data_IF_308015279337
#
_entry.id   IF_308015279337
#
_cell.length_a   1.000
_cell.length_b   1.000
_cell.length_c   1.000
_cell.angle_alpha   90.00
_cell.angle_beta   90.00
_cell.angle_gamma   90.00
#
_symmetry.space_group_name_H-M   'P 1'
#
loop_
_entity.id
_entity.type
_entity.pdbx_description
1 polymer ?
#
# COMPACT_ATOMS: atom_id res chain seq x y z
N UNK A 1 -4.96 26.80 -21.17
CA UNK A 1 -5.94 25.68 -21.13
C UNK A 1 -7.74 26.04 -20.63
N UNK A 2 -8.59 25.88 -21.13
CA UNK A 2 -10.06 26.56 -20.78
C UNK A 2 -10.37 26.09 -19.70
N UNK A 3 -9.75 26.98 -18.31
CA UNK A 3 -10.12 26.48 -17.13
C UNK A 3 -12.37 26.40 -17.06
N UNK A 4 -12.31 25.21 -17.15
CA UNK A 4 -13.92 24.41 -17.16
C UNK A 4 -14.21 23.95 -16.03
N UNK A 5 -15.76 24.76 -16.15
CA UNK A 5 -16.31 24.45 -14.39
C UNK A 5 -16.54 22.92 -14.18
N UNK A 6 -16.22 22.44 -13.26
CA UNK A 6 -16.74 21.11 -12.90
C UNK A 6 -17.47 20.18 -13.40
N UNK A 7 -18.81 21.19 -12.68
CA UNK A 7 -19.95 20.67 -12.70
C UNK A 7 -20.84 22.01 -12.83
N UNK A 8 -21.74 22.30 -14.30
CA UNK A 8 -22.23 23.28 -15.27
C UNK A 8 -23.81 23.70 -14.19
N UNK A 9 -24.35 22.11 -14.33
CA UNK A 9 -25.89 21.84 -13.89
C UNK A 9 -26.01 22.67 -12.73
N UNK A 10 -24.83 21.82 -11.70
CA UNK A 10 -25.19 21.81 -10.26
C UNK A 10 -24.95 23.43 -9.80
N UNK A 11 -23.80 23.82 -10.37
CA UNK A 11 -23.54 25.32 -9.92
C UNK A 11 -24.32 26.15 -10.39
N UNK A 12 -25.09 26.05 -11.48
CA UNK A 12 -26.55 27.22 -12.26
C UNK A 12 -27.80 26.62 -10.86
N UNK A 13 -27.86 25.44 -10.54
CA UNK A 13 -28.70 25.31 -9.65
C UNK A 13 -28.48 26.10 -8.48
N UNK A 14 -27.23 26.01 -7.87
CA UNK A 14 -26.87 26.91 -6.44
C UNK A 14 -26.90 28.19 -6.81
N UNK A 15 -26.34 28.62 -7.92
CA UNK A 15 -26.65 30.13 -8.61
C UNK A 15 -28.10 30.88 -8.11
N UNK A 16 -28.69 30.03 -8.88
CA UNK A 16 -30.01 30.45 -9.20
C UNK A 16 -30.51 30.58 -7.87
N UNK A 17 -30.73 29.46 -7.25
CA UNK A 17 -31.50 29.52 -5.63
C UNK A 17 -30.76 30.44 -4.27
N UNK A 18 -29.34 30.95 -4.39
CA UNK A 18 -28.51 31.46 -3.36
C UNK A 18 -28.07 33.26 -4.03
N UNK A 19 -28.37 33.06 -5.57
CA UNK A 19 -28.11 35.11 -5.54
C UNK A 19 -29.16 35.52 -6.57
N UNK A 20 -28.79 36.76 -6.73
CA UNK A 20 -30.03 37.65 -7.31
C UNK A 20 -29.21 37.88 -9.03
N UNK A 21 -28.46 37.22 -9.58
CA UNK A 21 -27.98 36.87 -11.01
C UNK A 21 -29.31 36.62 -11.89
N UNK A 22 -29.07 37.24 -13.28
CA UNK A 22 -29.69 37.60 -14.11
C UNK A 22 -29.55 36.21 -15.24
N UNK A 23 -30.49 35.15 -15.35
CA UNK A 23 -30.52 33.74 -15.91
C UNK A 23 -29.55 34.06 -17.30
N UNK A 24 -29.04 35.16 -17.88
CA UNK A 24 -27.95 35.00 -18.94
C UNK A 24 -26.94 35.28 -18.55
N UNK A 25 -26.47 35.78 -17.43
CA UNK A 25 -25.07 35.55 -16.52
C UNK A 25 -24.81 34.07 -16.03
N UNK A 26 -25.72 33.69 -15.61
CA UNK A 26 -25.65 31.88 -15.07
C UNK A 26 -25.53 30.97 -16.39
N UNK A 27 -26.15 31.36 -17.11
CA UNK A 27 -25.75 30.73 -18.68
C UNK A 27 -24.57 30.90 -19.25
N UNK A 28 -24.36 32.48 -19.44
CA UNK A 28 -22.90 32.50 -19.86
C UNK A 28 -21.66 31.60 -19.08
N UNK A 29 -21.87 31.65 -17.83
CA UNK A 29 -20.68 31.63 -16.70
C UNK A 29 -20.76 29.92 -16.69
N UNK A 30 -21.83 29.06 -16.98
CA UNK A 30 -21.69 28.06 -17.08
C UNK A 30 -22.27 27.08 -18.31
N UNK A 31 -21.88 28.14 -19.20
CA UNK A 31 -22.04 27.76 -20.84
C UNK A 31 -23.45 26.93 -21.59
N UNK A 32 -24.37 27.33 -20.51
CA UNK A 32 -25.85 26.83 -21.07
C UNK A 32 -26.41 27.56 -21.53
N UNK A 33 -27.70 26.91 -22.42
CA UNK A 33 -28.66 28.12 -22.86
C UNK A 33 -29.42 28.87 -21.89
N UNK A 34 -29.72 29.91 -21.47
CA UNK A 34 -30.90 30.83 -20.74
C UNK A 34 -32.26 29.97 -20.70
N UNK A 35 -32.98 29.57 -21.93
CA UNK A 35 -33.57 28.38 -21.61
C UNK A 35 -33.32 27.07 -20.87
N UNK A 36 -32.10 26.28 -20.37
CA UNK A 36 -31.92 25.81 -19.82
C UNK A 36 -31.85 26.29 -18.45
N UNK A 37 -31.21 27.23 -18.01
CA UNK A 37 -31.35 28.17 -17.20
C UNK A 37 -32.77 28.38 -16.55
N UNK A 38 -33.81 28.83 -17.15
CA UNK A 38 -35.06 28.72 -16.92
C UNK A 38 -35.67 27.59 -16.58
N UNK A 39 -35.32 26.49 -17.36
CA UNK A 39 -36.15 25.02 -16.57
C UNK A 39 -35.35 24.97 -15.81
N UNK A 40 -33.98 25.37 -15.05
CA UNK A 40 -33.98 24.46 -13.67
C UNK A 40 -34.43 25.49 -12.84
N UNK A 41 -34.54 27.03 -13.02
CA UNK A 41 -35.61 27.65 -12.03
C UNK A 41 -36.71 27.10 -11.48
N UNK A 42 -37.49 26.60 -12.83
CA UNK A 42 -38.78 25.90 -12.79
C UNK A 42 -38.74 24.78 -12.36
N UNK A 43 -37.56 24.20 -12.12
CA UNK A 43 -37.62 22.70 -11.52
C UNK A 43 -37.82 21.57 -12.15
N UNK A 44 -38.10 22.00 -13.94
CA UNK A 44 -38.33 20.71 -14.55
C UNK A 44 -36.73 20.27 -15.45
N UNK A 45 -35.64 21.26 -15.57
CA UNK A 45 -35.07 20.70 -15.95
C UNK A 45 -33.66 20.51 -14.10
N UNK A 46 -33.23 19.25 -14.45
CA UNK A 46 -31.79 18.79 -12.84
C UNK A 46 -32.97 18.10 -11.98
N UNK A 47 -34.13 17.68 -12.15
CA UNK A 47 -34.45 16.86 -10.86
C UNK A 47 -33.20 15.77 -10.48
N UNK A 48 -32.87 16.25 -9.53
CA UNK A 48 -32.37 15.19 -8.42
C UNK A 48 -30.91 15.26 -8.54
N UNK A 49 -30.67 16.32 -9.05
CA UNK A 49 -29.24 17.13 -8.86
C UNK A 49 -29.11 17.92 -7.98
N UNK A 50 -28.12 17.77 -6.31
CA UNK A 50 -28.23 18.78 -5.61
C UNK A 50 -27.00 20.13 -6.42
N UNK A 51 -27.52 20.72 -5.38
CA UNK A 51 -27.07 22.66 -5.98
C UNK A 51 -25.70 22.64 -5.01
N UNK A 52 -24.46 22.47 -6.03
CA UNK A 52 -23.01 22.77 -6.07
C UNK A 52 -22.46 23.99 -5.72
N UNK A 53 -22.17 24.70 -4.78
CA UNK A 53 -21.49 25.81 -4.34
C UNK A 53 -20.60 26.04 -5.15
N UNK A 54 -20.42 26.76 -5.47
CA UNK A 54 -19.12 27.45 -6.50
C UNK A 54 -17.45 28.15 -5.67
N UNK A 55 -18.57 28.86 -4.22
CA UNK A 55 -17.51 29.50 -3.76
C UNK A 55 -16.82 28.79 -2.64
N UNK A 56 -17.48 27.63 -2.27
CA UNK A 56 -16.55 26.39 -1.21
C UNK A 56 -15.80 25.68 -2.39
N UNK A 57 -15.92 25.97 -3.56
CA UNK A 57 -15.13 24.82 -4.42
C UNK A 57 -14.02 25.71 -4.93
N UNK A 58 -13.98 27.41 -5.01
CA UNK A 58 -12.84 28.28 -4.95
C UNK A 58 -13.07 28.21 -6.52
N UNK A 59 -14.30 28.14 -7.23
CA UNK A 59 -14.31 28.24 -8.36
C UNK A 59 -15.08 29.62 -8.81
N UNK A 60 -15.75 30.53 -7.87
CA UNK A 60 -16.17 31.90 -7.68
C UNK A 60 -15.56 32.45 -6.40
N UNK A 61 -15.35 33.74 -6.27
CA UNK A 61 -15.05 34.18 -5.33
C UNK A 61 -16.75 35.18 -4.91
N UNK A 62 -17.06 35.61 -3.36
CA UNK A 62 -18.34 36.11 -2.92
C UNK A 62 -17.65 37.66 -3.77
N UNK A 63 -16.57 38.41 -3.80
CA UNK A 63 -17.15 39.93 -4.36
C UNK A 63 -17.17 39.48 -5.63
N UNK A 64 -16.73 38.44 -6.89
CA UNK A 64 -17.26 38.55 -8.11
C UNK A 64 -19.16 38.45 -8.05
N UNK A 65 -19.65 37.73 -7.32
CA UNK A 65 -20.91 37.55 -6.99
C UNK A 65 -21.42 38.90 -6.39
N UNK A 66 -21.06 39.31 -5.85
CA UNK A 66 -21.56 41.08 -5.39
C UNK A 66 -21.36 41.81 -6.56
N UNK A 67 -20.46 42.11 -7.09
CA UNK A 67 -20.08 43.04 -8.52
C UNK A 67 -21.21 42.42 -9.71
N UNK A 68 -21.47 41.40 -9.75
CA UNK A 68 -21.98 40.68 -10.41
C UNK A 68 -23.74 41.02 -10.54
N UNK A 69 -24.01 41.01 -9.68
CA UNK A 69 -25.57 41.29 -8.62
C UNK A 69 -25.75 43.00 -9.16
N UNK A 70 -24.99 43.50 -8.53
CA UNK A 70 -24.80 45.05 -8.70
C UNK A 70 -25.22 45.45 -10.41
N UNK A 71 -24.79 44.51 -11.36
CA UNK A 71 -24.77 45.21 -12.70
C UNK A 71 -25.24 43.99 -13.40
N UNK A 72 -25.71 44.00 -13.89
CA UNK A 72 -26.93 43.13 -14.84
C UNK A 72 -25.83 41.83 -16.06
N UNK A 73 -25.02 43.77 -16.85
CA UNK A 73 -24.30 43.12 -17.90
C UNK A 73 -22.79 43.09 -17.47
N UNK A 74 -22.14 42.31 -16.14
CA UNK A 74 -21.37 41.98 -15.62
C UNK A 74 -20.85 40.48 -15.90
N UNK A 75 -19.98 40.35 -16.72
CA UNK A 75 -19.69 38.97 -16.95
C UNK A 75 -18.78 38.08 -16.32
N UNK A 76 -19.06 36.98 -15.19
CA UNK A 76 -18.25 36.07 -14.20
C UNK A 76 -17.38 35.34 -15.08
N UNK A 77 -16.26 35.53 -14.07
CA UNK A 77 -15.32 34.95 -14.29
C UNK A 77 -14.98 33.76 -13.53
N UNK A 78 -13.73 32.64 -13.91
CA UNK A 78 -13.71 31.93 -12.91
C UNK A 78 -12.63 32.46 -12.33
N UNK A 79 -12.44 31.83 -11.30
CA UNK A 79 -10.93 32.11 -10.12
C UNK A 79 -9.81 31.33 -10.63
N UNK A 80 -8.80 31.37 -10.36
CA UNK A 80 -7.42 30.50 -10.71
C UNK A 80 -7.18 29.67 -9.38
N UNK A 81 -7.38 28.55 -9.80
CA UNK A 81 -7.56 27.21 -8.90
C UNK A 81 -6.36 27.63 -7.95
N UNK A 82 -6.33 27.79 -6.84
CA UNK A 82 -4.94 27.98 -5.82
C UNK A 82 -3.87 26.97 -5.37
N UNK A 83 -4.59 25.80 -6.35
CA UNK A 83 -3.55 24.64 -6.10
C UNK A 83 -3.46 23.45 -7.15
N UNK A 84 -2.10 23.80 -8.13
CA UNK A 84 -2.26 23.42 -9.13
C UNK A 84 -1.57 21.84 -9.09
N UNK A 85 -2.40 20.84 -9.00
CA UNK A 85 -1.99 19.56 -9.18
C UNK A 85 -1.90 18.80 -10.21
N UNK A 86 -0.53 18.59 -9.98
CA UNK A 86 0.11 17.91 -11.17
C UNK A 86 -0.08 17.16 -11.63
N UNK A 87 -0.45 16.64 -13.51
CA UNK A 87 -1.22 15.20 -13.70
C UNK A 87 -0.39 14.37 -13.89
N UNK A 88 -0.60 13.09 -13.18
CA UNK A 88 -0.29 11.65 -13.34
C UNK A 88 0.02 11.50 -14.84
N UNK A 89 1.02 11.60 -15.09
CA UNK A 89 1.20 11.07 -16.28
C UNK A 89 1.44 9.28 -16.54
N UNK A 90 0.11 8.98 -17.36
CA UNK A 90 0.17 7.57 -17.63
C UNK A 90 0.85 7.31 -18.72
N UNK A 91 1.41 5.91 -18.38
CA UNK A 91 2.77 5.58 -19.34
C UNK A 91 2.11 4.84 -19.96
N UNK A 92 2.32 5.19 -21.52
CA UNK A 92 1.19 4.68 -22.21
C UNK A 92 1.99 3.09 -23.04
N UNK A 93 1.38 2.33 -23.67
CA UNK A 93 1.93 1.20 -24.20
C UNK A 93 3.44 1.16 -24.39
N UNK A 94 4.55 0.50 -23.87
CA UNK A 94 5.74 0.59 -24.63
C UNK A 94 5.33 -0.64 -25.85
N UNK A 95 6.07 0.02 -26.93
CA UNK A 95 6.29 -1.28 -27.61
C UNK A 95 7.55 -1.66 -28.09
N UNK A 96 7.87 -3.02 -28.06
CA UNK A 96 9.00 -3.43 -28.06
C UNK A 96 9.25 -3.84 -29.75
N UNK A 97 10.20 -3.17 -30.22
CA UNK A 97 11.11 -3.70 -30.89
C UNK A 97 11.12 -5.19 -31.97
N UNK A 98 10.94 -5.48 -32.29
CA UNK A 98 10.63 -7.17 -33.30
C UNK A 98 12.16 -7.64 -32.95
N UNK A 99 13.09 -7.19 -33.04
CA UNK A 99 14.21 -7.66 -32.39
C UNK A 99 14.76 -8.20 -30.94
N UNK A 100 13.94 -7.28 -30.22
CA UNK A 100 13.56 -7.89 -28.86
C UNK A 100 12.51 -8.64 -28.48
N UNK A 101 11.53 -9.28 -29.38
CA UNK A 101 10.42 -10.15 -29.22
C UNK A 101 11.10 -11.72 -29.33
N UNK A 102 12.09 -11.61 -29.27
CA UNK A 102 12.64 -13.55 -29.28
C UNK A 102 12.77 -13.50 -27.99
N UNK A 103 13.54 -12.53 -27.31
CA UNK A 103 14.36 -12.53 -26.23
C UNK A 103 13.02 -12.52 -24.83
N UNK A 104 11.78 -12.12 -25.39
CA UNK A 104 10.75 -12.42 -24.19
C UNK A 104 10.67 -13.64 -23.67
N UNK A 105 10.53 -14.63 -24.33
CA UNK A 105 10.13 -16.31 -23.95
C UNK A 105 11.56 -16.15 -23.12
N UNK A 106 12.69 -16.03 -22.82
CA UNK A 106 13.78 -15.81 -22.04
C UNK A 106 13.34 -15.37 -20.86
N UNK A 107 13.41 -14.20 -21.07
CA UNK A 107 13.03 -13.05 -19.59
C UNK A 107 12.27 -13.95 -19.26
N UNK A 108 10.53 -14.15 -19.70
CA UNK A 108 9.86 -15.05 -18.83
C UNK A 108 9.97 -16.00 -18.19
N UNK A 109 10.99 -17.31 -18.61
CA UNK A 109 11.32 -18.10 -18.33
C UNK A 109 12.42 -18.14 -16.93
N UNK A 110 13.39 -16.81 -17.12
CA UNK A 110 14.01 -16.26 -16.07
C UNK A 110 13.02 -15.78 -14.80
N UNK A 111 11.93 -15.02 -15.45
CA UNK A 111 10.97 -14.45 -14.01
C UNK A 111 10.30 -15.89 -13.41
N UNK A 112 10.02 -16.69 -14.06
CA UNK A 112 9.27 -17.60 -13.59
C UNK A 112 10.43 -18.50 -12.69
N UNK A 113 11.49 -18.44 -12.94
CA UNK A 113 12.34 -19.42 -11.89
C UNK A 113 13.08 -18.77 -11.13
N UNK A 114 13.23 -17.32 -11.49
CA UNK A 114 13.85 -16.84 -9.93
C UNK A 114 13.04 -15.99 -9.15
N UNK A 115 11.54 -15.82 -9.58
CA UNK A 115 10.62 -14.86 -8.74
C UNK A 115 9.77 -15.75 -8.93
N UNK A 116 8.96 -16.93 -8.35
CA UNK A 116 7.86 -17.66 -8.46
C UNK A 116 6.56 -16.81 -8.05
N UNK A 117 7.05 -15.66 -6.91
CA UNK A 117 6.15 -15.27 -5.89
C UNK A 117 5.50 -13.98 -6.95
N UNK A 118 5.98 -13.83 -8.21
CA UNK A 118 5.12 -12.73 -9.15
C UNK A 118 4.00 -13.00 -9.79
N UNK A 119 2.86 -12.69 -10.15
CA UNK A 119 1.82 -13.01 -10.69
C UNK A 119 1.73 -12.84 -12.16
N UNK A 120 1.15 -13.73 -13.04
CA UNK A 120 1.18 -13.41 -14.67
C UNK A 120 0.83 -11.89 -15.12
N UNK A 121 -0.18 -11.51 -14.05
CA UNK A 121 -0.55 -9.89 -14.32
C UNK A 121 0.43 -8.79 -14.17
N UNK A 122 1.73 -9.10 -13.27
CA UNK A 122 2.49 -8.36 -12.81
C UNK A 122 3.72 -8.90 -14.43
N UNK A 123 4.15 -10.11 -14.55
CA UNK A 123 5.28 -10.28 -15.59
C UNK A 123 4.85 -9.97 -16.90
N UNK A 124 3.20 -9.63 -16.94
CA UNK A 124 2.41 -9.20 -18.06
C UNK A 124 2.78 -7.80 -18.69
N UNK A 125 2.60 -6.79 -17.54
CA UNK A 125 3.12 -5.77 -17.07
C UNK A 125 4.55 -5.34 -17.39
N UNK A 126 5.37 -6.11 -16.64
CA UNK A 126 6.86 -6.36 -16.55
C UNK A 126 7.39 -6.36 -18.24
N UNK A 127 7.12 -7.15 -18.98
CA UNK A 127 7.80 -7.98 -20.15
C UNK A 127 6.96 -7.40 -21.67
N UNK A 128 5.81 -6.99 -21.20
CA UNK A 128 4.76 -6.69 -22.30
C UNK A 128 4.39 -7.70 -23.50
N UNK A 129 4.15 -9.11 -22.34
CA UNK A 129 3.61 -10.01 -23.22
C UNK A 129 1.86 -10.77 -23.11
N UNK A 130 1.66 -11.69 -23.24
CA UNK A 130 -0.27 -11.86 -22.84
C UNK A 130 -0.01 -13.10 -22.22
N UNK A 131 -0.46 -13.40 -21.02
CA UNK A 131 -1.08 -14.38 -19.90
C UNK A 131 -1.21 -15.73 -20.99
N UNK A 132 -1.73 -16.15 -21.48
CA UNK A 132 -1.73 -17.09 -22.50
C UNK A 132 -0.01 -17.30 -22.70
N UNK A 133 1.01 -16.64 -23.05
CA UNK A 133 2.37 -17.23 -23.23
C UNK A 133 2.75 -17.51 -22.21
N UNK A 134 2.50 -16.97 -20.75
CA UNK A 134 3.52 -16.88 -19.79
C UNK A 134 2.79 -18.27 -19.50
N UNK A 135 1.55 -18.58 -19.65
CA UNK A 135 1.55 -20.15 -19.13
C UNK A 135 2.25 -21.24 -20.00
N UNK A 136 2.06 -20.78 -21.03
CA UNK A 136 2.94 -21.73 -22.18
C UNK A 136 4.34 -21.88 -21.83
N UNK A 137 5.02 -21.10 -21.52
CA UNK A 137 6.28 -21.08 -20.92
C UNK A 137 6.39 -22.26 -19.66
N UNK A 138 5.38 -21.74 -18.51
CA UNK A 138 5.35 -22.43 -17.36
C UNK A 138 5.10 -24.31 -18.01
N UNK A 139 4.26 -24.02 -18.66
CA UNK A 139 3.91 -25.66 -19.07
C UNK A 139 4.71 -26.11 -19.89
N UNK A 140 5.66 -25.43 -20.10
CA UNK A 140 6.78 -25.84 -21.52
C UNK A 140 6.24 -26.20 -22.50
N UNK A 141 4.77 -25.59 -23.26
CA UNK A 141 4.19 -25.80 -24.27
C UNK A 141 4.66 -24.91 -25.28
N UNK A 142 5.38 -23.54 -25.20
CA UNK A 142 5.92 -23.24 -26.41
C UNK A 142 6.57 -23.39 -27.25
N UNK A 143 6.32 -23.43 -28.34
CA UNK A 143 6.86 -23.48 -29.72
C UNK A 143 8.55 -23.71 -29.64
N UNK A 144 9.12 -22.73 -28.86
CA UNK A 144 10.29 -22.85 -29.14
C UNK A 144 10.87 -23.61 -27.87
N UNK A 145 9.88 -24.44 -26.39
CA UNK A 145 10.78 -24.72 -25.55
C UNK A 145 12.04 -25.03 -25.52
N UNK A 146 12.38 -26.13 -25.90
CA UNK A 146 13.65 -26.85 -26.03
C UNK A 146 14.78 -25.47 -26.31
N UNK A 147 15.13 -24.76 -26.92
CA UNK A 147 16.13 -23.71 -26.83
C UNK A 147 15.78 -22.11 -25.66
N UNK A 148 14.94 -22.30 -25.00
CA UNK A 148 14.80 -21.03 -24.79
C UNK A 148 15.83 -21.27 -23.24
N UNK A 149 16.72 -20.07 -23.35
CA UNK A 149 18.11 -19.78 -21.81
C UNK A 149 17.19 -18.75 -21.10
N UNK A 150 17.04 -18.94 -19.53
CA UNK A 150 16.66 -18.36 -18.86
C UNK A 150 17.41 -16.47 -18.63
N UNK A 151 16.96 -15.58 -19.33
CA UNK A 151 17.97 -14.61 -19.06
C UNK A 151 17.30 -13.51 -18.50
N UNK A 152 17.54 -12.58 -17.65
CA UNK A 152 17.27 -11.01 -16.99
C UNK A 152 16.56 -10.42 -17.50
N UNK A 153 15.15 -10.09 -17.28
CA UNK A 153 14.46 -8.96 -18.43
C UNK A 153 14.89 -7.17 -18.43
N UNK A 154 15.95 -7.29 -17.10
CA UNK A 154 16.33 -6.16 -17.14
C UNK A 154 17.64 -6.03 -17.59
N UNK A 155 18.68 -6.87 -18.01
CA UNK A 155 19.64 -7.12 -19.09
C UNK A 155 19.01 -7.00 -20.23
N UNK A 156 17.59 -7.38 -21.12
CA UNK A 156 17.17 -7.33 -22.11
C UNK A 156 16.73 -5.76 -22.52
N UNK A 157 16.42 -5.23 -21.41
CA UNK A 157 16.25 -3.96 -20.80
C UNK A 157 14.51 -4.03 -21.85
N UNK A 158 13.68 -5.37 -21.32
CA UNK A 158 12.34 -5.07 -21.26
C UNK A 158 11.94 -3.98 -19.88
N UNK A 159 12.68 -4.69 -18.77
CA UNK A 159 11.73 -3.74 -17.46
C UNK A 159 13.02 -2.77 -16.95
N UNK A 160 12.94 -1.99 -16.29
CA UNK A 160 13.93 -1.79 -15.53
C UNK A 160 13.81 -1.78 -14.32
N UNK A 161 15.26 -2.05 -13.18
CA UNK A 161 14.98 -2.41 -12.30
C UNK A 161 14.48 -2.05 -11.30
N UNK A 162 13.94 -0.84 -11.30
CA UNK A 162 13.54 0.04 -10.78
C UNK A 162 11.90 -0.63 -10.24
N UNK A 163 11.30 -1.14 -11.80
CA UNK A 163 10.13 -1.44 -11.97
C UNK A 163 10.23 -2.71 -11.25
N UNK A 164 11.12 -3.81 -11.34
CA UNK A 164 11.15 -5.27 -11.23
C UNK A 164 11.36 -5.59 -9.92
N UNK A 165 11.89 -4.54 -8.96
CA UNK A 165 12.43 -4.74 -7.31
C UNK A 165 10.66 -3.74 -6.90
N UNK A 166 9.93 -3.18 -7.51
CA UNK A 166 8.85 -2.75 -6.81
C UNK A 166 7.80 -4.00 -7.05
N UNK A 167 7.69 -4.19 -8.18
CA UNK A 167 6.82 -5.55 -8.22
C UNK A 167 6.91 -6.87 -7.45
N UNK A 168 8.35 -7.06 -7.25
CA UNK A 168 8.88 -8.01 -6.56
C UNK A 168 8.14 -7.60 -5.09
N UNK A 169 8.45 -6.20 -4.63
CA UNK A 169 8.51 -6.06 -3.25
C UNK A 169 6.85 -5.97 -3.18
N UNK A 170 5.87 -5.81 -3.90
CA UNK A 170 4.15 -5.77 -4.08
C UNK A 170 4.10 -7.05 -3.82
N UNK A 171 4.65 -8.29 -4.87
CA UNK A 171 4.29 -9.89 -4.62
C UNK A 171 4.67 -10.50 -3.26
N UNK A 172 5.97 -10.17 -3.23
CA UNK A 172 6.10 -10.30 -1.31
C UNK A 172 4.88 -9.71 -0.46
N UNK A 173 4.73 -8.57 -0.62
CA UNK A 173 3.61 -8.22 0.32
C UNK A 173 2.54 -9.02 0.09
N UNK A 174 2.28 -9.04 -0.87
CA UNK A 174 0.81 -10.36 -0.97
C UNK A 174 0.73 -11.78 -1.24
N UNK A 175 1.78 -12.21 -0.69
CA UNK A 175 1.69 -13.45 -0.18
C UNK A 175 1.57 -13.89 1.37
N UNK A 176 0.24 -14.17 2.03
CA UNK A 176 0.33 -14.59 3.19
C UNK A 176 1.29 -15.26 3.83
N UNK A 177 2.10 -14.88 4.51
CA UNK A 177 3.14 -14.98 5.78
C UNK A 177 2.79 -16.90 5.54
N UNK A 178 3.94 -17.61 4.63
CA UNK A 178 4.27 -18.67 4.92
C UNK A 178 3.39 -19.76 6.60
N UNK A 179 2.59 -20.53 6.39
CA UNK A 179 1.81 -20.49 7.63
C UNK A 179 3.05 -22.13 7.85
N UNK A 180 3.37 -22.27 9.14
CA UNK A 180 3.86 -22.79 10.05
C UNK A 180 4.88 -24.10 9.88
N UNK A 181 3.49 -24.92 9.11
CA UNK A 181 4.20 -26.35 8.69
C UNK A 181 4.84 -25.89 7.27
N UNK A 182 4.91 -25.33 6.18
CA UNK A 182 6.07 -24.91 5.44
C UNK A 182 7.56 -24.24 5.84
N UNK A 183 7.21 -23.18 7.25
CA UNK A 183 8.22 -23.37 7.69
C UNK A 183 9.22 -24.18 8.70
N UNK A 184 9.64 -25.26 8.57
CA UNK A 184 9.94 -26.35 8.67
C UNK A 184 11.54 -25.60 10.32
N UNK A 185 10.97 -26.11 11.35
CA UNK A 185 11.56 -25.52 12.58
C UNK A 185 12.80 -24.24 12.23
N UNK A 186 12.28 -23.38 11.83
CA UNK A 186 13.03 -22.16 11.97
C UNK A 186 13.13 -21.43 13.51
N UNK A 187 14.21 -21.03 13.33
CA UNK A 187 14.22 -20.28 15.05
C UNK A 187 13.59 -19.14 15.05
N UNK A 188 13.09 -18.86 16.39
CA UNK A 188 11.85 -17.87 16.88
C UNK A 188 12.62 -16.55 15.69
N UNK A 189 11.45 -15.44 15.46
CA UNK A 189 11.82 -14.39 15.17
C UNK A 189 12.87 -13.21 16.49
N UNK A 190 14.26 -12.78 15.95
CA UNK A 190 15.05 -12.07 16.93
C UNK A 190 13.84 -11.40 17.95
N UNK A 191 12.73 -10.54 16.84
CA UNK A 191 12.04 -9.70 18.10
C UNK A 191 11.11 -10.40 19.06
N UNK A 192 11.22 -11.82 19.16
CA UNK A 192 10.85 -12.45 20.35
C UNK A 192 11.67 -13.21 21.07
N UNK A 193 12.77 -13.26 20.93
CA UNK A 193 13.97 -13.77 22.08
C UNK A 193 15.22 -12.26 22.34
N UNK A 194 14.46 -11.07 22.22
CA UNK A 194 14.72 -9.82 22.43
C UNK A 194 14.42 -9.91 23.68
N UNK A 195 12.58 -9.98 23.56
CA UNK A 195 11.96 -9.62 24.55
C UNK A 195 12.03 -11.48 25.93
N UNK A 196 12.54 -12.02 25.54
CA UNK A 196 13.04 -12.74 27.10
C UNK A 196 13.62 -11.80 27.99
N UNK A 197 13.49 -11.51 29.30
CA UNK A 197 13.54 -10.02 29.85
C UNK A 197 14.66 -11.30 30.71
N UNK A 198 16.09 -11.10 30.54
CA UNK A 198 17.19 -11.41 31.20
C UNK A 198 16.86 -10.90 32.78
N UNK A 199 15.84 -11.30 33.56
CA UNK A 199 16.08 -11.17 34.46
C UNK A 199 17.68 -12.06 35.35
N UNK A 200 18.48 -11.18 35.22
CA UNK A 200 19.15 -11.51 36.13
C UNK A 200 18.09 -11.01 37.44
N UNK A 201 17.73 -11.86 38.37
CA UNK A 201 17.94 -11.83 39.37
C UNK A 201 19.04 -12.10 40.06
N UNK A 202 19.38 -11.12 40.49
CA UNK A 202 20.57 -10.98 41.52
C UNK A 202 19.98 -11.47 42.74
N UNK A 203 19.52 -12.88 42.88
CA UNK A 203 19.50 -13.46 43.98
C UNK A 203 20.22 -12.86 44.85
N UNK A 204 19.80 -11.77 45.88
CA UNK A 204 20.43 -11.42 47.27
C UNK A 204 20.33 -12.44 47.82
N UNK A 205 21.17 -12.95 48.27
CA UNK A 205 21.00 -14.20 49.09
C UNK A 205 20.38 -13.61 50.25
N UNK A 206 19.67 -13.89 50.77
CA UNK A 206 19.27 -13.54 52.21
C UNK A 206 19.90 -14.04 52.83
N UNK A 207 21.04 -13.57 53.29
CA UNK A 207 21.65 -13.66 54.68
C UNK A 207 21.09 -14.71 55.43
N UNK A 208 21.36 -15.86 55.24
CA UNK A 208 20.60 -16.92 56.03
C UNK A 208 21.85 -16.82 57.04
N UNK A 209 21.44 -16.45 58.36
CA UNK A 209 22.69 -16.46 59.38
C UNK A 209 22.93 -17.91 59.70
N UNK A 210 23.87 -18.33 59.66
CA UNK A 210 24.44 -19.79 59.74
C UNK A 210 24.37 -20.07 61.41
N UNK A 211 23.72 -20.82 61.33
CA UNK A 211 23.04 -21.06 62.89
C UNK A 211 24.23 -21.87 63.62
N UNK A 212 25.14 -21.17 64.39
CA UNK A 212 26.45 -22.12 64.57
C UNK A 212 25.84 -23.41 65.54
N UNK A 213 24.81 -23.30 65.93
CA UNK A 213 24.08 -24.91 67.46
C UNK A 213 23.82 -25.73 66.30
N UNK A 214 23.36 -25.54 64.83
CA UNK A 214 22.73 -26.66 64.06
C UNK A 214 24.33 -27.38 63.57
N UNK A 215 25.07 -26.40 63.48
CA UNK A 215 26.43 -27.21 62.79
C UNK A 215 26.95 -27.96 63.73
N UNK A 216 27.64 -27.10 64.99
CA UNK A 216 27.69 -28.22 66.36
C UNK A 216 27.05 -29.75 66.78
N UNK A 217 26.07 -29.21 66.63
CA UNK A 217 24.64 -30.48 66.93
C UNK A 217 25.28 -31.92 65.70
N UNK A 218 25.43 -31.53 64.45
CA UNK A 218 25.48 -32.42 64.08
C UNK A 218 26.76 -32.76 63.51
N UNK A 219 27.73 -32.07 63.89
CA UNK A 219 29.48 -33.04 64.23
C UNK A 219 29.16 -33.64 65.60
N UNK A 220 28.68 -33.38 66.99
CA UNK A 220 28.64 -34.29 67.67
C UNK A 220 27.80 -35.68 67.34
N UNK A 221 26.61 -35.48 66.92
CA UNK A 221 26.09 -36.82 66.44
C UNK A 221 27.05 -37.94 65.37
N UNK A 222 27.58 -37.33 64.06
CA UNK A 222 29.05 -37.86 63.65
C UNK A 222 29.83 -38.25 64.68
N UNK A 223 30.06 -37.96 65.67
CA UNK A 223 31.03 -38.49 66.59
C UNK A 223 30.58 -39.78 67.40
N UNK A 224 29.56 -39.62 67.98
CA UNK A 224 28.95 -40.76 68.59
C UNK A 224 28.72 -41.90 67.57
N UNK A 225 28.53 -41.98 66.66
CA UNK A 225 28.67 -43.24 65.18
C UNK A 225 29.48 -43.71 65.03
N UNK A 226 30.84 -43.16 65.48
CA UNK A 226 32.12 -44.00 65.91
C UNK A 226 32.71 -44.77 66.85
N UNK A 227 31.98 -44.55 68.15
CA UNK A 227 32.55 -45.04 69.10
C UNK A 227 31.69 -46.26 69.70
N UNK A 228 30.50 -47.17 68.61
CA UNK A 228 30.21 -48.37 69.56
C UNK A 228 30.24 -49.44 68.52
N UNK A 229 31.33 -49.28 68.29
CA UNK A 229 31.82 -51.02 67.18
C UNK A 229 33.00 -51.06 67.28
N UNK A 230 33.70 -51.31 68.79
CA UNK A 230 34.94 -51.77 68.89
C UNK A 230 34.81 -52.13 70.49
N UNK A 231 34.08 -53.13 70.80
CA UNK A 231 34.41 -54.01 71.77
C UNK A 231 33.71 -55.36 72.17
N UNK A 232 33.44 -56.62 71.89
CA UNK A 232 32.92 -57.78 71.79
C UNK A 232 33.48 -58.75 71.22
N UNK A 233 34.72 -59.41 71.52
CA UNK A 233 35.89 -60.74 71.10
C UNK A 233 36.69 -61.12 71.81
N UNK A 234 36.37 -61.24 73.15
CA UNK A 234 36.61 -62.19 73.87
C UNK A 234 36.18 -63.02 75.32
N UNK A 235 36.14 -64.37 75.51
CA UNK A 235 36.27 -65.52 75.98
C UNK A 235 34.78 -66.20 76.01
#
# INVERSE_FOLDING_TARGET
>A
MAQQLLMPKATAIWLVDNTALSFDQIAQFCKLHPLEVKAIADGEAAQGIKGLDPISTGQLTRDEIARAEANPNHKLKLSEPKVRVPESKRRGPRYTPVSKRQDRPNAILWLVRNHPELKDAQISRLVGTTKSTIEQIRDRTHWNSANLAPMDPVTLGLCSQIDLDMEVEKAAKGRPLPTAAELGATLQPAQETEKLGFSYEREEEKEKEIDADAVFAKLKSLKSTSRDDEDDDQF
#
